data_IF_227571096639
#
_entry.id   IF_227571096639
#
_cell.length_a   1.000
_cell.length_b   1.000
_cell.length_c   1.000
_cell.angle_alpha   90.00
_cell.angle_beta   90.00
_cell.angle_gamma   90.00
#
_symmetry.space_group_name_H-M   'P 1'
#
loop_
_entity.id
_entity.type
_entity.pdbx_description
1 polymer ?
#
# COMPACT_ATOMS: atom_id res chain seq x y z
N UNK A 1 0.18 -8.67 12.78
CA UNK A 1 -0.29 -7.50 13.63
C UNK A 1 -1.15 -6.98 12.01
N UNK A 2 -2.40 -5.97 11.76
CA UNK A 2 -2.52 -5.36 10.72
C UNK A 2 -1.99 -4.02 10.51
N UNK A 3 -2.26 -3.29 9.11
CA UNK A 3 -1.60 -2.10 9.19
C UNK A 3 -2.10 -1.00 10.05
N UNK A 4 -3.48 -1.22 10.06
CA UNK A 4 -3.91 -0.40 11.37
C UNK A 4 -3.28 -0.47 13.13
N UNK A 5 -3.28 -1.51 13.42
CA UNK A 5 -2.39 -2.08 14.62
C UNK A 5 -1.08 -1.51 14.99
N UNK A 6 -0.12 -1.25 13.67
CA UNK A 6 1.04 -0.46 13.24
C UNK A 6 0.61 1.51 13.16
N UNK A 7 -0.32 1.56 12.77
CA UNK A 7 -0.72 3.01 12.87
C UNK A 7 -1.43 3.34 14.23
N UNK A 8 -1.72 2.78 14.80
CA UNK A 8 -1.78 2.73 16.36
C UNK A 8 -0.68 2.89 17.34
N UNK A 9 0.26 1.49 16.85
CA UNK A 9 1.25 1.87 17.98
C UNK A 9 2.41 2.53 17.70
N UNK A 10 2.71 3.70 16.14
CA UNK A 10 3.21 3.98 15.75
C UNK A 10 2.81 5.86 15.09
N UNK A 11 1.84 5.73 15.46
CA UNK A 11 1.08 7.18 14.40
C UNK A 11 1.95 8.57 15.18
N UNK A 12 2.36 9.01 16.42
CA UNK A 12 2.71 9.65 17.34
C UNK A 12 4.33 10.21 16.94
N UNK A 13 5.26 8.68 16.27
CA UNK A 13 6.51 8.94 15.91
C UNK A 13 6.75 8.71 14.78
N UNK A 14 5.93 8.31 13.93
CA UNK A 14 5.71 8.27 11.90
C UNK A 14 4.76 8.32 11.79
N UNK A 15 4.77 8.71 10.83
CA UNK A 15 3.73 9.43 9.83
C UNK A 15 3.71 7.86 8.84
N UNK A 16 2.26 7.78 8.90
CA UNK A 16 1.60 7.08 7.67
C UNK A 16 1.16 7.54 6.64
N UNK A 17 1.69 7.37 5.28
CA UNK A 17 0.72 7.54 4.02
C UNK A 17 0.38 6.56 3.31
N UNK A 18 -0.44 6.42 2.87
CA UNK A 18 -1.42 5.47 1.87
C UNK A 18 -1.16 6.23 0.56
N UNK A 19 -1.37 5.78 -0.35
CA UNK A 19 -0.42 6.13 -1.85
C UNK A 19 -1.76 5.37 -2.96
N UNK A 20 -2.49 5.49 -3.18
CA UNK A 20 -3.40 5.13 -4.26
C UNK A 20 -2.85 5.00 -5.65
N UNK A 21 -2.30 3.79 -5.97
CA UNK A 21 -1.98 3.70 -7.35
C UNK A 21 -2.82 3.00 -8.35
N UNK A 22 -3.01 2.62 -9.20
CA UNK A 22 -3.75 2.17 -10.30
C UNK A 22 -3.69 0.77 -10.30
N UNK A 23 -5.16 0.29 -10.22
CA UNK A 23 -5.96 -0.68 -10.37
C UNK A 23 -4.82 -1.84 -10.57
N UNK A 24 -4.41 -2.94 -9.85
CA UNK A 24 -3.99 -4.05 -10.49
C UNK A 24 -4.71 -5.05 -10.75
N UNK A 25 -5.84 -4.84 -10.96
CA UNK A 25 -6.96 -6.51 -11.12
C UNK A 25 -8.38 -4.90 -11.91
N UNK A 26 -8.04 -4.06 -12.53
CA UNK A 26 -9.14 -3.55 -13.36
C UNK A 26 -10.28 -4.47 -14.32
N UNK A 27 -11.39 -3.90 -14.02
CA UNK A 27 -12.26 -5.05 -15.06
C UNK A 27 -12.16 -5.12 -16.51
N UNK A 28 -11.41 -4.09 -17.31
CA UNK A 28 -10.78 -4.12 -18.87
C UNK A 28 -9.54 -4.68 -18.90
N UNK A 29 -8.78 -5.43 -17.67
CA UNK A 29 -7.49 -6.41 -17.57
C UNK A 29 -7.91 -7.74 -17.62
N UNK A 30 -6.93 -8.27 -18.58
CA UNK A 30 -6.49 -9.79 -18.85
C UNK A 30 -6.33 -11.00 -17.67
N UNK A 31 -6.57 -10.36 -16.33
CA UNK A 31 -6.37 -12.07 -15.64
C UNK A 31 -7.50 -12.83 -15.16
N UNK A 32 -8.68 -12.32 -15.32
CA UNK A 32 -10.13 -13.08 -15.08
C UNK A 32 -11.31 -13.01 -15.98
N UNK A 33 -10.96 -13.08 -16.85
CA UNK A 33 -11.46 -14.17 -18.26
C UNK A 33 -12.26 -15.12 -18.04
N UNK A 34 -13.25 -15.07 -17.56
CA UNK A 34 -14.13 -16.46 -16.76
C UNK A 34 -13.51 -17.79 -17.27
N UNK A 35 -12.40 -18.03 -16.91
CA UNK A 35 -11.57 -19.34 -16.37
C UNK A 35 -11.67 -19.51 -15.05
N UNK A 36 -11.28 -21.21 -14.54
CA UNK A 36 -10.84 -21.68 -13.54
C UNK A 36 -9.85 -21.46 -12.57
N UNK A 37 -9.06 -19.89 -13.02
CA UNK A 37 -8.26 -19.27 -12.10
C UNK A 37 -9.42 -18.53 -11.57
N UNK A 38 -10.15 -17.88 -11.77
CA UNK A 38 -10.58 -16.85 -11.16
C UNK A 38 -11.61 -17.51 -9.68
N UNK A 39 -12.12 -18.58 -9.82
CA UNK A 39 -12.67 -19.13 -9.28
C UNK A 39 -11.66 -19.79 -7.80
N UNK A 40 -10.53 -20.12 -8.31
CA UNK A 40 -9.92 -20.17 -7.07
C UNK A 40 -9.51 -18.77 -6.26
N UNK A 41 -8.63 -17.69 -7.09
CA UNK A 41 -8.90 -16.70 -5.90
C UNK A 41 -9.72 -16.48 -5.41
N UNK A 42 -10.88 -16.36 -5.22
CA UNK A 42 -12.27 -16.09 -4.88
C UNK A 42 -12.36 -16.87 -3.96
N UNK A 43 -11.75 -18.44 -4.07
CA UNK A 43 -12.09 -19.82 -3.01
C UNK A 43 -10.92 -19.57 -1.86
N UNK A 44 -10.13 -18.89 -1.91
CA UNK A 44 -8.40 -18.67 -1.04
C UNK A 44 -9.09 -17.20 -0.29
N UNK A 45 -9.92 -16.53 -0.40
CA UNK A 45 -10.33 -15.58 -0.02
C UNK A 45 -9.68 -14.04 -0.45
N UNK A 46 -8.84 -13.91 -1.40
CA UNK A 46 -8.61 -12.96 -2.23
C UNK A 46 -9.70 -12.33 -3.12
N UNK A 47 -10.75 -11.82 -2.22
CA UNK A 47 -11.41 -10.53 -2.87
C UNK A 47 -10.78 -9.27 -3.17
N UNK A 48 -10.19 -9.15 -4.03
CA UNK A 48 -9.60 -7.95 -4.74
C UNK A 48 -11.37 -7.23 -5.49
N UNK A 49 -11.44 -6.16 -5.48
CA UNK A 49 -12.62 -5.30 -5.96
C UNK A 49 -12.54 -5.79 -7.51
N UNK A 50 -13.67 -6.62 -8.04
CA UNK A 50 -12.96 -7.07 -9.39
C UNK A 50 -14.13 -6.00 -10.04
N UNK A 51 -14.84 -5.09 -9.01
CA UNK A 51 -15.46 -4.17 -9.87
C UNK A 51 -15.23 -3.15 -10.10
N UNK A 52 -14.56 -2.36 -9.94
CA UNK A 52 -13.11 -1.08 -10.45
C UNK A 52 -12.95 -1.63 -11.96
N UNK A 53 -13.29 -0.38 -12.51
CA UNK A 53 -12.98 0.15 -14.00
C UNK A 53 -11.06 0.59 -14.02
N UNK A 54 -10.07 0.60 -14.89
CA UNK A 54 -9.14 1.34 -14.73
C UNK A 54 -9.51 2.76 -14.74
N UNK A 55 -8.98 3.56 -13.74
CA UNK A 55 -9.47 4.97 -14.17
C UNK A 55 -8.71 5.48 -14.91
N UNK A 56 -9.43 6.27 -16.12
CA UNK A 56 -9.05 7.06 -17.66
C UNK A 56 -8.18 8.51 -16.88
N UNK A 57 -9.07 9.42 -15.81
CA UNK A 57 -8.67 10.66 -15.44
C UNK A 57 -8.95 10.55 -14.04
N UNK A 58 -8.00 11.63 -13.55
CA UNK A 58 -7.36 11.82 -12.20
C UNK A 58 -8.82 11.65 -11.12
N UNK A 59 -9.98 12.05 -11.81
CA UNK A 59 -11.07 12.76 -10.67
C UNK A 59 -11.73 11.33 -10.40
N UNK A 60 -11.86 10.23 -11.97
CA UNK A 60 -12.01 8.74 -11.11
C UNK A 60 -11.39 8.24 -10.68
N UNK A 61 -9.94 8.34 -10.43
CA UNK A 61 -9.04 7.69 -9.85
C UNK A 61 -9.23 7.93 -8.37
N UNK A 62 -9.71 8.91 -8.05
CA UNK A 62 -10.08 9.94 -6.68
C UNK A 62 -11.45 9.08 -6.47
N UNK A 63 -12.18 9.20 -6.85
CA UNK A 63 -13.63 8.41 -6.68
C UNK A 63 -13.10 7.23 -6.39
N UNK A 64 -12.41 6.62 -6.87
CA UNK A 64 -12.06 5.01 -6.61
C UNK A 64 -11.46 4.60 -5.22
N UNK A 65 -10.08 5.95 -5.14
CA UNK A 65 -9.34 5.56 -3.62
C UNK A 65 -10.55 6.28 -2.76
N UNK A 66 -11.32 7.01 -2.85
CA UNK A 66 -11.99 7.11 -1.88
C UNK A 66 -12.96 6.36 -0.96
N UNK A 67 -13.79 5.65 -1.69
CA UNK A 67 -14.35 4.25 -1.85
C UNK A 67 -13.47 3.29 -1.11
N UNK A 68 -11.83 2.85 -1.20
CA UNK A 68 -11.02 2.29 -1.04
C UNK A 68 -10.60 2.56 0.44
N UNK A 69 -10.37 3.79 0.37
CA UNK A 69 -10.46 4.57 1.69
C UNK A 69 -11.29 4.45 2.97
N UNK A 70 -12.87 4.33 2.37
CA UNK A 70 -13.92 4.27 3.52
C UNK A 70 -13.75 2.83 3.90
N UNK A 71 -13.68 2.07 2.84
CA UNK A 71 -14.19 0.15 3.37
C UNK A 71 -12.52 0.50 3.85
N UNK A 72 -11.96 0.56 3.38
CA UNK A 72 -10.46 -0.08 4.62
C UNK A 72 -10.46 0.45 6.33
N UNK A 73 -11.30 1.87 6.08
CA UNK A 73 -11.65 3.01 7.37
C UNK A 73 -10.19 3.11 7.98
N UNK A 74 -9.42 3.47 6.67
CA UNK A 74 -8.31 4.18 6.90
C UNK A 74 -8.28 6.06 7.55
N UNK A 75 -7.97 5.55 8.73
CA UNK A 75 -7.33 6.66 9.57
C UNK A 75 -6.04 7.51 9.01
N UNK A 76 -5.45 6.82 8.30
CA UNK A 76 -4.07 7.48 7.61
C UNK A 76 -4.00 8.19 6.63
N UNK A 77 -3.79 9.02 6.61
CA UNK A 77 -3.63 10.17 5.27
C UNK A 77 -3.64 9.52 4.00
N UNK A 78 -4.56 9.73 3.06
CA UNK A 78 -4.65 8.84 1.59
C UNK A 78 -4.29 9.78 0.46
N UNK A 79 -3.25 9.42 -0.40
CA UNK A 79 -2.95 10.46 -1.42
C UNK A 79 -3.51 9.59 -2.09
N UNK A 80 -3.32 10.30 -4.05
CA UNK A 80 -3.87 9.40 -5.03
C UNK A 80 -2.30 9.49 -6.33
N UNK A 81 -1.71 8.63 -6.59
CA UNK A 81 -0.67 8.64 -7.53
C UNK A 81 -1.40 9.44 -8.94
N UNK A 82 -0.77 10.49 -9.67
CA UNK A 82 -1.14 10.54 -11.11
C UNK A 82 -0.86 9.69 -11.88
N UNK A 83 -1.73 10.08 -12.85
CA UNK A 83 -2.56 9.42 -13.60
C UNK A 83 -1.20 8.87 -14.97
N UNK A 84 0.37 9.20 -14.94
CA UNK A 84 1.00 8.75 -15.09
C UNK A 84 1.93 7.60 -14.67
N UNK A 85 1.25 7.37 -13.66
CA UNK A 85 1.87 6.70 -12.33
C UNK A 85 2.97 6.60 -12.30
N UNK A 86 3.60 7.87 -11.60
CA UNK A 86 5.02 8.15 -11.78
C UNK A 86 5.29 7.60 -9.93
N UNK A 87 4.63 7.97 -8.70
CA UNK A 87 5.07 6.98 -7.55
C UNK A 87 5.27 5.72 -8.06
N UNK A 88 4.25 4.97 -8.94
CA UNK A 88 4.09 3.75 -8.34
C UNK A 88 5.40 3.21 -9.21
N UNK A 89 5.79 3.54 -10.19
CA UNK A 89 6.96 3.28 -11.29
C UNK A 89 8.07 3.92 -10.38
N UNK A 90 8.57 4.73 -9.98
CA UNK A 90 9.56 5.00 -8.66
C UNK A 90 9.75 4.10 -7.55
N UNK A 91 9.04 3.74 -7.27
CA UNK A 91 8.75 2.98 -5.63
C UNK A 91 8.48 1.57 -6.53
N UNK A 92 8.51 0.88 -7.87
CA UNK A 92 7.88 -0.69 -8.16
C UNK A 92 7.19 -0.87 -7.16
N UNK A 93 5.88 -0.24 -7.05
CA UNK A 93 4.94 -0.64 -6.21
C UNK A 93 3.54 -1.68 -6.76
N UNK A 94 3.62 -1.63 -7.88
CA UNK A 94 2.41 -2.42 -8.15
C UNK A 94 2.44 -3.94 -8.07
N UNK A 95 1.94 -4.74 -7.19
CA UNK A 95 0.44 -4.47 -7.27
C UNK A 95 0.50 -3.33 -5.82
N UNK A 96 0.59 -4.11 -5.25
CA UNK A 96 0.91 -3.21 -3.56
C UNK A 96 2.44 -3.23 -2.97
N UNK A 97 2.74 -2.91 -1.86
CA UNK A 97 4.02 -2.81 -1.53
C UNK A 97 3.98 -1.50 -0.38
N UNK A 98 4.83 -2.16 0.92
CA UNK A 98 4.94 -1.47 1.99
C UNK A 98 6.45 -0.98 1.74
N UNK A 99 6.86 0.33 2.62
CA UNK A 99 8.13 1.26 2.45
C UNK A 99 8.14 2.02 3.91
N UNK A 100 9.56 1.79 4.08
CA UNK A 100 10.01 2.62 5.72
C UNK A 100 11.08 3.65 4.69
N UNK A 101 10.76 5.44 4.58
CA UNK A 101 11.37 5.78 4.42
C UNK A 101 12.18 6.79 5.86
N UNK A 102 13.01 7.14 5.37
CA UNK A 102 13.93 7.48 7.03
C UNK A 102 13.72 9.18 6.88
N UNK A 103 14.05 10.24 7.56
CA UNK A 103 14.08 11.38 7.56
C UNK A 103 15.28 12.09 6.63
N UNK A 104 16.31 11.27 6.41
CA UNK A 104 17.18 11.55 5.08
C UNK A 104 16.73 11.35 3.45
N UNK A 105 15.45 10.93 3.62
CA UNK A 105 14.76 10.89 2.29
C UNK A 105 15.39 9.01 1.62
N UNK A 106 16.09 8.57 2.33
CA UNK A 106 16.47 6.90 1.85
C UNK A 106 15.43 6.08 2.69
N UNK A 107 15.47 5.30 1.79
CA UNK A 107 14.52 3.58 2.00
C UNK A 107 14.90 3.19 2.75
N UNK A 108 15.08 2.77 4.19
CA UNK A 108 15.08 1.98 5.26
C UNK A 108 14.92 0.45 5.06
N UNK A 109 13.46 0.47 4.73
CA UNK A 109 12.84 -0.37 4.11
C UNK A 109 12.01 -0.71 3.06
N UNK A 110 11.82 -1.82 1.95
CA UNK A 110 11.13 -2.32 0.88
C UNK A 110 11.09 -3.51 0.98
N UNK A 111 9.63 -3.56 1.28
CA UNK A 111 8.62 -4.90 1.35
C UNK A 111 8.70 -5.58 0.44
N UNK A 112 8.45 -7.07 -0.06
CA UNK A 112 7.75 -7.54 -0.89
C UNK A 112 6.80 -7.26 -1.85
N UNK A 113 6.45 -7.68 -3.52
CA UNK A 113 5.69 -7.21 -4.15
C UNK A 113 4.10 -8.09 -3.43
N UNK A 114 3.40 -7.52 -3.79
CA UNK A 114 2.07 -7.97 -2.75
C UNK A 114 1.22 -9.06 -3.59
N UNK A 115 0.02 -10.07 -3.30
CA UNK A 115 0.17 -10.22 -1.72
C UNK A 115 1.03 -10.86 -0.79
N UNK A 116 1.70 -11.81 -0.98
CA UNK A 116 3.04 -12.38 -0.68
C UNK A 116 3.62 -11.62 0.05
N UNK A 117 4.14 -10.77 -0.43
CA UNK A 117 4.95 -9.65 0.27
C UNK A 117 4.53 -8.29 1.09
N UNK A 118 3.48 -8.61 1.34
CA UNK A 118 2.80 -7.71 2.17
C UNK A 118 2.38 -8.05 3.59
N UNK A 119 3.69 -7.40 4.25
CA UNK A 119 4.29 -7.72 5.51
C UNK A 119 4.12 -6.92 6.79
N UNK A 120 3.10 -6.72 7.23
CA UNK A 120 2.89 -5.62 7.91
C UNK A 120 3.94 -5.91 9.23
N UNK A 121 4.17 -7.29 9.49
CA UNK A 121 5.07 -7.56 10.65
C UNK A 121 6.52 -7.17 10.43
N UNK A 122 6.89 -7.05 8.94
CA UNK A 122 8.50 -7.19 9.23
C UNK A 122 8.25 -5.59 8.79
N UNK A 123 7.26 -4.45 8.54
CA UNK A 123 7.53 -3.33 8.42
C UNK A 123 7.59 -2.66 9.75
N UNK A 124 6.60 -3.38 11.04
CA UNK A 124 6.65 -3.11 12.00
C UNK A 124 8.33 -2.76 13.05
N UNK A 125 9.08 -4.48 12.59
CA UNK A 125 10.29 -4.84 12.99
C UNK A 125 11.34 -3.43 12.15
N UNK A 126 11.00 -3.19 11.27
CA UNK A 126 12.20 -2.04 10.48
C UNK A 126 11.61 -1.08 11.13
N UNK A 127 10.49 -0.49 11.59
CA UNK A 127 10.46 1.14 12.74
C UNK A 127 11.04 0.73 13.78
N UNK A 128 10.64 -0.37 14.52
CA UNK A 128 11.42 -0.44 15.90
C UNK A 128 12.93 -0.19 15.93
N UNK A 129 13.46 -0.98 14.62
CA UNK A 129 14.99 -0.97 14.48
C UNK A 129 14.94 0.58 14.32
N UNK A 130 14.60 1.26 13.41
CA UNK A 130 15.23 2.63 13.00
C UNK A 130 14.90 3.57 14.16
N UNK A 131 14.19 3.71 14.88
CA UNK A 131 13.42 4.46 16.25
C UNK A 131 14.57 3.90 17.68
N UNK A 132 15.36 2.96 17.47
CA UNK A 132 16.12 2.18 18.54
C UNK A 132 17.87 3.10 17.96
N UNK A 133 17.88 2.99 16.37
CA UNK A 133 18.93 3.39 16.12
C UNK A 133 19.31 5.02 16.27
N UNK A 134 18.18 5.76 16.18
CA UNK A 134 18.18 7.22 16.30
C UNK A 134 18.13 8.16 17.80
N UNK A 135 17.90 7.30 18.56
CA UNK A 135 17.98 7.54 20.23
C UNK A 135 19.31 7.41 20.30
N UNK A 136 20.09 6.14 19.55
CA UNK A 136 21.92 6.27 20.43
C UNK A 136 22.61 7.69 19.72
N UNK A 137 22.33 8.49 18.76
CA UNK A 137 23.05 9.39 18.44
C UNK A 137 22.73 10.83 18.69
N UNK A 138 22.07 11.00 19.99
CA UNK A 138 21.64 12.52 20.42
C UNK A 138 22.05 12.50 21.91
N UNK A 139 23.28 11.62 22.47
CA UNK A 139 23.94 11.70 23.10
C UNK A 139 25.53 12.39 22.97
N UNK A 140 25.81 13.53 22.33
CA UNK A 140 26.86 14.50 21.99
C UNK A 140 26.92 15.92 22.59
#
# INVERSE_FOLDING_TARGET
MSLHDLYLKYRDRVQFLVVYIREAHPVDGWWLGGGVTGKITRAIGFTAATDVYDPKTIEERQAVAGRCAMDLKYEMQTCVDSMDDAVSKAYAAHPTRLYLVGLDGRVVYAGGLGPFGFKPDELGDAIDKYLTAGRSGSGG
#
